data_IF_420340075591
#
_entry.id   IF_420340075591
#
_cell.length_a   1.000
_cell.length_b   1.000
_cell.length_c   1.000
_cell.angle_alpha   90.00
_cell.angle_beta   90.00
_cell.angle_gamma   90.00
#
_symmetry.space_group_name_H-M   'P 1'
#
loop_
_entity.id
_entity.type
_entity.pdbx_description
1 polymer ?
#
# COMPACT_ATOMS: atom_id res chain seq x y z
N UNK A 1 -4.67 -0.75 -10.06
CA UNK A 1 -3.54 -0.33 -10.67
C UNK A 1 -3.85 1.29 -9.39
N UNK A 2 -2.40 1.77 -9.34
CA UNK A 2 -2.03 2.78 -8.28
C UNK A 2 -0.51 2.89 -8.36
N UNK A 3 0.22 4.14 -8.10
CA UNK A 3 1.00 4.50 -8.31
C UNK A 3 2.52 4.27 -7.32
N UNK A 4 2.10 4.24 -6.37
CA UNK A 4 2.91 3.78 -5.31
C UNK A 4 2.67 2.07 -5.01
N UNK A 5 2.23 1.89 -3.89
CA UNK A 5 1.76 0.34 -3.67
C UNK A 5 1.06 -0.08 -2.44
N UNK A 6 0.93 -0.90 -1.76
CA UNK A 6 0.30 -1.07 -0.86
C UNK A 6 0.89 -0.93 0.18
N UNK A 7 -0.17 -1.02 1.36
CA UNK A 7 0.03 -0.19 2.90
C UNK A 7 0.93 -1.16 3.59
N UNK A 8 1.81 -0.03 4.99
CA UNK A 8 2.18 0.22 6.13
C UNK A 8 1.52 -1.19 6.89
N UNK A 9 -0.16 -0.84 7.26
CA UNK A 9 -0.76 -1.66 8.01
C UNK A 9 -1.54 -2.80 7.04
N UNK A 10 -1.93 -3.69 8.11
CA UNK A 10 -2.36 -4.60 7.29
C UNK A 10 -3.93 -4.96 7.09
N UNK A 11 -4.77 -5.66 6.20
CA UNK A 11 -6.26 -5.34 6.37
C UNK A 11 -7.03 -4.38 5.89
N UNK A 12 -6.74 -3.20 5.21
CA UNK A 12 -6.53 -2.12 4.04
C UNK A 12 -7.33 -2.64 3.52
N UNK A 13 -8.93 -2.49 3.08
CA UNK A 13 -9.57 -3.04 2.35
C UNK A 13 -9.74 -1.64 0.97
N UNK A 14 -10.31 -2.32 0.27
CA UNK A 14 -10.84 -1.44 -1.28
C UNK A 14 -12.34 -0.33 -0.76
N UNK A 15 -12.86 -0.64 0.60
CA UNK A 15 -13.54 0.07 1.06
C UNK A 15 -13.17 1.50 1.78
N UNK A 16 -11.62 1.16 2.27
CA UNK A 16 -11.15 1.85 3.24
C UNK A 16 -10.60 3.37 1.88
N UNK A 17 -9.66 2.49 1.24
CA UNK A 17 -9.50 3.42 -0.15
C UNK A 17 -10.28 4.27 -0.91
N UNK A 18 -11.97 3.89 -1.09
CA UNK A 18 -12.67 4.61 -1.24
C UNK A 18 -12.94 5.93 -0.51
N UNK A 19 -12.98 5.56 0.65
CA UNK A 19 -13.43 6.48 2.38
C UNK A 19 -12.31 7.49 2.33
N UNK A 20 -11.10 7.07 1.50
CA UNK A 20 -9.69 8.07 2.17
C UNK A 20 -9.99 9.50 1.36
N UNK A 21 -10.05 10.79 2.28
CA UNK A 21 -10.48 11.69 1.62
C UNK A 21 -9.15 12.53 1.51
N UNK A 22 -8.55 12.80 -0.18
CA UNK A 22 -8.45 12.42 -1.32
C UNK A 22 -8.10 14.48 -1.79
N UNK A 23 -8.81 15.07 -1.30
CA UNK A 23 -8.87 16.76 -1.91
C UNK A 23 -7.94 17.47 -0.83
N UNK A 24 -6.61 17.20 -1.11
CA UNK A 24 -5.34 17.68 0.33
C UNK A 24 -4.26 16.99 -0.61
N UNK A 25 -3.10 18.02 0.49
CA UNK A 25 -1.61 17.60 0.57
C UNK A 25 -1.94 16.19 0.76
N UNK A 26 -1.25 14.64 0.25
CA UNK A 26 -0.82 13.74 1.09
C UNK A 26 -0.05 13.90 2.15
N UNK A 27 -0.80 13.13 3.04
CA UNK A 27 -0.40 13.37 5.11
C UNK A 27 1.63 12.45 4.81
N UNK A 28 1.68 12.37 5.69
CA UNK A 28 2.96 11.96 6.02
C UNK A 28 3.28 10.43 6.32
N UNK A 29 1.65 9.91 6.92
CA UNK A 29 1.55 7.96 6.89
C UNK A 29 -0.11 8.27 6.15
N UNK A 30 -0.50 6.63 6.65
CA UNK A 30 -1.49 6.48 5.57
C UNK A 30 -1.98 5.90 4.89
N UNK A 31 -3.06 5.73 4.17
CA UNK A 31 -3.67 5.03 3.10
C UNK A 31 -3.03 5.71 1.84
N UNK A 32 -3.26 7.36 2.02
CA UNK A 32 -3.11 8.09 0.62
C UNK A 32 -1.50 8.30 0.46
N UNK A 33 -0.52 7.89 1.30
CA UNK A 33 0.63 8.19 1.58
C UNK A 33 1.08 6.99 1.02
N UNK A 34 0.31 5.50 1.20
CA UNK A 34 1.17 4.43 0.99
C UNK A 34 1.12 4.52 -0.57
N UNK A 35 -0.51 4.66 -1.26
CA UNK A 35 -0.68 4.82 -2.47
C UNK A 35 -0.07 5.19 -3.40
N UNK A 36 0.75 6.31 -3.03
CA UNK A 36 1.66 6.96 -3.56
C UNK A 36 3.03 6.74 -3.45
N UNK A 37 3.47 6.58 -2.24
CA UNK A 37 4.95 6.30 -2.14
C UNK A 37 5.61 4.64 -1.54
N UNK A 38 4.93 4.18 -1.51
CA UNK A 38 5.23 2.43 -0.84
C UNK A 38 5.86 2.07 -2.23
N UNK A 39 6.72 0.50 -1.99
CA UNK A 39 7.41 -0.04 -3.14
C UNK A 39 7.85 -1.66 -2.99
N UNK A 40 7.40 -2.14 -3.70
CA UNK A 40 7.60 -3.59 -3.38
C UNK A 40 9.10 -4.40 -2.88
N UNK A 41 9.31 -5.48 -2.19
CA UNK A 41 10.19 -5.44 -1.79
C UNK A 41 10.30 -7.48 -2.35
N UNK A 42 11.39 -7.58 -1.95
CA UNK A 42 11.79 -9.52 -2.70
C UNK A 42 11.54 -10.30 -1.22
N UNK A 43 11.80 -9.62 0.00
CA UNK A 43 11.94 -10.93 1.07
C UNK A 43 10.01 -10.33 1.86
N UNK A 44 10.06 -11.06 2.53
CA UNK A 44 8.77 -11.19 2.90
C UNK A 44 8.44 -10.30 4.16
N UNK A 45 7.06 -10.07 4.62
CA UNK A 45 7.22 -9.04 5.61
C UNK A 45 7.42 -7.16 5.11
N UNK A 46 7.13 -6.24 6.05
CA UNK A 46 7.75 -5.11 5.68
C UNK A 46 9.02 -4.40 6.20
N UNK A 47 9.33 -3.61 5.40
CA UNK A 47 10.54 -2.54 5.72
C UNK A 47 10.46 -1.04 5.93
N UNK A 48 11.42 -0.38 6.24
CA UNK A 48 11.47 1.37 5.99
C UNK A 48 11.74 1.30 4.75
N UNK A 49 11.14 2.49 4.22
CA UNK A 49 11.14 2.89 3.00
C UNK A 49 12.54 3.52 2.41
N UNK A 50 12.96 3.13 1.44
CA UNK A 50 14.43 3.68 1.32
C UNK A 50 14.00 5.46 0.82
N UNK A 51 12.73 5.70 0.66
CA UNK A 51 12.28 7.10 0.37
C UNK A 51 12.38 7.80 1.49
N UNK A 52 12.14 7.31 2.90
CA UNK A 52 12.18 8.28 3.79
C UNK A 52 10.83 8.57 4.14
N UNK A 53 9.83 7.67 3.35
CA UNK A 53 8.19 8.18 3.59
C UNK A 53 7.25 6.84 2.83
N UNK A 54 5.99 6.53 3.42
CA UNK A 54 5.91 4.89 2.91
C UNK A 54 6.61 4.06 3.47
N UNK A 55 6.18 2.62 2.74
CA UNK A 55 7.10 1.44 3.30
C UNK A 55 7.21 0.51 1.91
N UNK A 56 8.44 -0.12 2.29
CA UNK A 56 8.37 -1.35 1.64
C UNK A 56 7.38 -2.75 2.06
N UNK A 57 6.89 -3.41 1.09
CA UNK A 57 6.19 -4.62 1.47
C UNK A 57 6.47 -5.87 0.51
N UNK A 58 6.72 -6.96 1.15
CA UNK A 58 6.49 -8.23 0.88
C UNK A 58 5.75 -8.84 -0.43
N UNK A 59 6.22 -10.11 -1.05
CA UNK A 59 5.19 -10.75 -1.74
C UNK A 59 4.59 -11.23 -0.87
N UNK A 60 4.24 -12.01 0.80
CA UNK A 60 3.35 -11.99 1.57
C UNK A 60 2.29 -10.79 1.50
N UNK A 61 2.73 -10.04 1.59
CA UNK A 61 1.83 -8.56 2.45
C UNK A 61 0.89 -8.34 0.68
N UNK A 62 1.58 -8.71 0.02
CA UNK A 62 0.38 -8.28 -1.63
C UNK A 62 -0.35 -9.67 -1.59
N UNK A 63 -0.13 -10.96 -1.39
CA UNK A 63 -0.96 -12.08 -1.70
C UNK A 63 -1.62 -12.18 -0.64
N UNK A 64 -1.51 -11.53 0.68
CA UNK A 64 -2.87 -11.11 1.97
C UNK A 64 -3.62 -10.55 1.35
N UNK A 65 -3.23 -8.99 0.39
CA UNK A 65 -4.16 -8.37 0.17
C UNK A 65 -5.24 -8.69 -0.81
N UNK A 66 -4.33 -9.22 -1.66
CA UNK A 66 -5.42 -9.65 -3.11
C UNK A 66 -6.26 -10.32 -2.88
N UNK A 67 -5.84 -11.43 -1.91
CA UNK A 67 -6.98 -12.64 -1.55
C UNK A 67 -7.95 -11.76 -0.51
N UNK A 68 -8.00 -10.68 0.35
CA UNK A 68 -8.76 -10.28 0.54
C UNK A 68 -9.70 -9.73 0.13
N UNK A 69 -9.23 -8.66 -0.87
CA UNK A 69 -9.90 -8.12 -1.80
C UNK A 69 -10.51 -8.40 -3.34
N UNK A 70 -10.54 -9.61 -3.24
CA UNK A 70 -11.04 -10.64 -4.21
C UNK A 70 -10.37 -10.26 -5.93
N UNK A 71 -8.90 -9.42 -5.77
CA UNK A 71 -8.05 -9.10 -6.79
C UNK A 71 -7.04 -10.00 -7.31
N UNK A 72 -6.84 -10.19 -8.54
CA UNK A 72 -6.10 -10.60 -9.03
C UNK A 72 -4.10 -10.53 -9.02
N UNK A 73 -4.31 -9.25 -9.28
CA UNK A 73 -2.79 -8.91 -9.10
C UNK A 73 -2.98 -6.94 -8.83
N UNK A 74 -1.97 -6.74 -8.46
CA UNK A 74 -1.61 -4.85 -8.46
C UNK A 74 -0.65 -4.50 -9.58
N UNK A 75 -0.80 -3.85 -10.30
CA UNK A 75 0.04 -2.45 -11.44
C UNK A 75 0.05 -1.71 -10.34
N UNK A 76 1.27 -0.83 -10.61
CA UNK A 76 1.83 0.62 -9.54
C UNK A 76 2.80 1.06 -11.03
#
# INVERSE_FOLDING_TARGET
VCHGGLFKEDGVTLDDIRKTDRVRQPPDDGIMCDLLWSDPQELRGRAPSKRGVGCQFGPDITDAWIAKNGVQYVVR
#
